data_IF_955904234777
#
_entry.id   IF_955904234777
#
_cell.length_a   1.000
_cell.length_b   1.000
_cell.length_c   1.000
_cell.angle_alpha   90.00
_cell.angle_beta   90.00
_cell.angle_gamma   90.00
#
_symmetry.space_group_name_H-M   'P 1'
#
loop_
_entity.id
_entity.type
_entity.pdbx_description
1 polymer ?
#
# COMPACT_ATOMS: atom_id res chain seq x y z
N UNK A 1 5.51 51.18 -47.89
CA UNK A 1 4.38 50.17 -48.53
C UNK A 1 4.68 48.90 -48.21
N UNK A 2 4.21 48.30 -47.53
CA UNK A 2 3.93 46.61 -47.60
C UNK A 2 4.87 46.06 -46.59
N UNK A 3 4.34 45.60 -45.00
CA UNK A 3 4.88 45.13 -44.46
C UNK A 3 4.24 43.52 -44.52
N UNK A 4 5.31 42.83 -45.39
CA UNK A 4 5.22 41.24 -45.81
C UNK A 4 4.48 41.06 -44.42
N UNK A 5 3.15 40.02 -44.28
CA UNK A 5 3.19 38.99 -43.55
C UNK A 5 3.47 37.88 -43.77
N UNK A 6 4.18 37.58 -41.95
CA UNK A 6 4.70 35.78 -42.18
C UNK A 6 4.95 36.00 -40.63
N UNK A 7 3.75 35.09 -40.55
CA UNK A 7 3.86 33.76 -39.21
C UNK A 7 4.93 33.66 -38.42
N UNK A 8 4.45 34.05 -37.01
CA UNK A 8 5.08 33.17 -35.84
C UNK A 8 4.49 33.49 -34.70
N UNK A 9 3.14 33.34 -34.66
CA UNK A 9 2.31 33.27 -33.64
C UNK A 9 2.61 31.97 -32.18
N UNK A 10 3.84 32.36 -31.71
CA UNK A 10 4.11 31.06 -30.73
C UNK A 10 3.49 31.67 -29.16
N UNK A 11 2.67 31.32 -29.50
CA UNK A 11 2.08 31.83 -27.79
C UNK A 11 2.03 30.25 -27.59
N UNK A 12 2.76 30.08 -26.61
CA UNK A 12 3.07 28.74 -26.04
C UNK A 12 1.49 29.09 -24.78
N UNK A 13 0.80 28.14 -24.59
CA UNK A 13 -0.42 27.98 -23.64
C UNK A 13 0.37 27.34 -23.04
N UNK A 14 0.63 27.46 -22.30
CA UNK A 14 1.26 26.92 -20.46
C UNK A 14 -0.56 26.57 -19.82
N UNK A 15 -1.00 25.97 -20.07
CA UNK A 15 -1.86 26.28 -19.11
C UNK A 15 -1.73 24.69 -18.23
N UNK A 16 -0.81 24.67 -16.92
CA UNK A 16 -1.01 23.85 -15.81
C UNK A 16 -1.83 22.50 -15.92
N UNK A 17 -1.16 21.30 -15.72
CA UNK A 17 -0.78 20.02 -14.98
C UNK A 17 -1.41 20.17 -13.94
N UNK A 18 -2.88 20.36 -13.35
CA UNK A 18 -3.43 20.18 -12.61
C UNK A 18 -2.76 18.71 -11.97
N UNK A 19 -1.80 18.78 -11.01
CA UNK A 19 -1.28 17.52 -10.15
C UNK A 19 -2.10 17.54 -9.05
N UNK A 20 -3.49 16.74 -9.14
CA UNK A 20 -4.36 16.41 -8.15
C UNK A 20 -3.20 15.30 -7.59
N UNK A 21 -2.22 15.57 -5.93
CA UNK A 21 -1.64 15.15 -5.23
C UNK A 21 -3.13 14.80 -4.50
N UNK A 22 -3.98 13.88 -4.81
CA UNK A 22 -4.65 13.18 -4.11
C UNK A 22 -3.57 12.53 -2.43
N UNK A 23 -3.80 13.45 -1.42
CA UNK A 23 -3.13 13.18 -0.29
C UNK A 23 -3.73 12.28 -0.05
N UNK A 24 -3.71 10.71 -0.23
CA UNK A 24 -4.26 9.61 0.43
C UNK A 24 -4.15 9.31 1.91
N UNK A 25 -4.65 9.80 2.51
CA UNK A 25 -4.80 9.44 3.94
C UNK A 25 -4.77 8.24 4.20
N UNK A 26 -3.77 7.64 5.36
CA UNK A 26 -3.88 6.48 5.18
C UNK A 26 -5.02 6.06 5.67
N UNK A 27 -6.01 5.23 5.44
CA UNK A 27 -7.30 4.88 6.09
C UNK A 27 -7.09 4.24 7.15
N UNK A 28 -6.68 4.89 8.34
CA UNK A 28 -6.89 3.97 10.00
C UNK A 28 -7.85 3.34 9.65
N UNK A 29 -7.65 2.17 9.68
CA UNK A 29 -8.95 0.34 9.76
C UNK A 29 -8.65 0.56 11.13
N UNK A 30 -9.88 1.16 12.19
CA UNK A 30 -9.63 0.93 13.46
C UNK A 30 -9.92 -0.63 13.37
N UNK A 31 -9.09 -1.37 13.88
CA UNK A 31 -9.12 -2.87 14.39
C UNK A 31 -10.40 -2.90 15.29
N UNK A 32 -11.36 -3.80 14.67
CA UNK A 32 -12.60 -3.85 15.57
C UNK A 32 -11.84 -4.98 16.51
N UNK A 33 -11.59 -4.70 17.81
CA UNK A 33 -10.80 -5.18 18.55
C UNK A 33 -11.71 -6.08 19.20
N UNK A 34 -11.78 -7.60 19.22
CA UNK A 34 -11.74 -8.76 19.85
C UNK A 34 -11.14 -8.34 21.01
N UNK A 35 -11.69 -8.06 22.45
CA UNK A 35 -11.15 -7.61 23.68
C UNK A 35 -9.84 -8.18 24.07
N UNK A 36 -8.70 -7.39 23.65
CA UNK A 36 -7.43 -7.14 24.17
C UNK A 36 -6.72 -5.91 24.11
N UNK A 37 -6.89 -4.85 25.36
CA UNK A 37 -5.88 -4.08 25.40
C UNK A 37 -4.66 -4.02 25.84
N UNK A 38 -3.34 -4.40 24.96
CA UNK A 38 -2.53 -3.80 24.76
C UNK A 38 -1.98 -2.37 24.08
N UNK A 39 -1.43 -1.67 24.96
CA UNK A 39 -0.60 -0.12 24.64
C UNK A 39 0.11 -0.31 23.09
N UNK A 40 -0.67 -0.48 22.21
CA UNK A 40 0.37 -0.19 21.26
C UNK A 40 0.94 1.22 20.51
N UNK A 41 1.87 1.49 20.67
CA UNK A 41 2.94 2.54 20.68
C UNK A 41 2.55 3.38 19.64
N UNK A 42 2.14 4.84 19.20
CA UNK A 42 2.28 5.72 18.04
C UNK A 42 3.28 5.05 16.75
N UNK A 43 3.53 3.95 16.33
CA UNK A 43 4.46 3.59 15.23
C UNK A 43 2.93 2.99 14.49
N UNK A 44 2.82 3.47 13.24
CA UNK A 44 1.62 2.84 12.20
C UNK A 44 2.10 1.41 11.87
N UNK A 45 1.14 0.44 12.84
CA UNK A 45 1.76 -0.71 12.52
C UNK A 45 1.90 -1.07 10.90
N UNK A 46 2.87 -2.32 10.28
CA UNK A 46 2.73 -2.33 9.30
C UNK A 46 1.82 -3.66 9.32
N UNK A 47 1.38 -4.02 7.60
CA UNK A 47 0.56 -5.06 7.51
C UNK A 47 0.57 -6.06 6.26
N UNK A 48 0.27 -7.47 6.06
CA UNK A 48 0.22 -7.61 4.95
C UNK A 48 -1.45 -8.29 4.62
N UNK A 49 -1.68 -7.69 3.54
CA UNK A 49 -3.68 -7.84 3.38
C UNK A 49 -3.86 -9.41 2.58
N UNK A 50 -4.69 -10.15 3.07
CA UNK A 50 -4.55 -11.49 2.72
C UNK A 50 -6.30 -11.84 2.34
N UNK A 51 -6.68 -11.98 1.33
CA UNK A 51 -8.02 -12.34 1.38
C UNK A 51 -8.17 -13.96 1.71
N UNK A 52 -9.93 -14.41 1.84
CA UNK A 52 -9.89 -15.87 2.52
C UNK A 52 -9.98 -16.00 3.80
N UNK A 53 -9.38 -17.40 3.79
CA UNK A 53 -9.71 -17.96 4.99
C UNK A 53 -8.15 -18.19 5.70
N UNK A 54 -7.97 -17.72 7.18
CA UNK A 54 -6.82 -17.61 7.59
C UNK A 54 -6.47 -19.07 7.89
N UNK A 55 -5.26 -19.42 7.01
CA UNK A 55 -4.63 -20.46 6.80
C UNK A 55 -3.91 -20.81 7.78
N UNK A 56 -3.10 -20.37 8.79
CA UNK A 56 -2.31 -20.39 9.67
C UNK A 56 -2.07 -19.53 10.71
N UNK A 57 -1.65 -19.42 12.20
CA UNK A 57 -1.14 -18.29 13.10
C UNK A 57 0.17 -17.72 12.69
N UNK A 58 0.24 -16.59 12.37
CA UNK A 58 1.12 -15.56 12.43
C UNK A 58 1.91 -14.71 13.23
N UNK A 59 1.38 -15.06 14.48
CA UNK A 59 2.04 -14.60 15.69
C UNK A 59 3.81 -14.44 15.99
N UNK A 60 4.49 -15.50 15.44
CA UNK A 60 5.87 -15.55 15.65
C UNK A 60 6.47 -14.58 14.20
N UNK A 61 5.81 -14.46 12.96
CA UNK A 61 6.09 -13.47 12.32
C UNK A 61 5.90 -11.77 12.79
N UNK A 62 4.85 -11.75 13.42
CA UNK A 62 4.26 -10.43 13.76
C UNK A 62 5.79 -10.42 14.90
N UNK A 63 5.71 -11.12 15.86
CA UNK A 63 6.78 -10.98 16.53
C UNK A 63 8.11 -10.46 16.43
N UNK A 64 8.19 -11.18 15.27
CA UNK A 64 10.08 -11.34 14.92
C UNK A 64 10.11 -9.40 14.01
N UNK A 65 8.95 -9.59 13.05
CA UNK A 65 9.01 -8.59 11.99
C UNK A 65 8.32 -7.15 12.13
N UNK A 66 7.79 -6.98 13.46
CA UNK A 66 6.81 -6.23 13.77
C UNK A 66 5.28 -5.86 12.86
N UNK A 67 5.20 -7.05 12.11
CA UNK A 67 4.24 -6.63 10.55
C UNK A 67 3.09 -8.03 10.26
N UNK A 68 2.11 -7.31 10.85
CA UNK A 68 0.87 -8.09 10.82
C UNK A 68 0.30 -8.76 10.09
N UNK A 69 -0.61 -9.68 9.48
CA UNK A 69 -1.42 -9.89 8.36
C UNK A 69 -2.74 -10.16 8.76
N UNK A 70 -3.28 -9.09 8.00
CA UNK A 70 -5.07 -8.53 7.92
C UNK A 70 -5.61 -9.87 7.51
N UNK A 71 -6.29 -10.47 7.68
CA UNK A 71 -7.74 -11.13 6.60
C UNK A 71 -8.92 -10.68 6.66
N UNK A 72 -8.78 -10.48 5.18
CA UNK A 72 -10.31 -10.05 4.89
C UNK A 72 -11.09 -10.96 4.27
N UNK A 73 -12.47 -10.73 3.97
CA UNK A 73 -13.08 -12.00 3.33
C UNK A 73 -13.02 -11.85 1.61
N UNK A 74 -14.03 -13.62 1.20
CA UNK A 74 -13.65 -13.68 0.31
C UNK A 74 -14.04 -12.99 -0.86
N UNK A 75 -14.95 -12.13 -0.65
CA UNK A 75 -15.23 -10.90 -1.53
C UNK A 75 -14.99 -9.88 -2.19
N UNK A 76 -13.96 -9.90 -2.92
CA UNK A 76 -12.97 -9.08 -3.77
C UNK A 76 -13.09 -7.94 -4.95
N UNK A 77 -13.43 -6.83 -4.58
CA UNK A 77 -13.84 -5.68 -5.60
C UNK A 77 -12.13 -5.49 -6.58
N UNK A 78 -12.49 -4.84 -7.83
CA UNK A 78 -10.90 -4.68 -7.97
C UNK A 78 -10.51 -3.40 -7.59
N UNK A 79 -11.20 -2.71 -6.34
CA UNK A 79 -10.14 -1.28 -6.17
C UNK A 79 -10.22 -2.22 -4.94
N UNK A 80 -10.56 -3.18 -3.95
CA UNK A 80 -9.83 -3.32 -2.69
C UNK A 80 -8.76 -4.50 -3.24
N UNK A 81 -8.81 -4.86 -4.60
CA UNK A 81 -7.32 -5.83 -5.10
C UNK A 81 -6.22 -4.73 -5.40
N UNK A 82 -6.41 -3.90 -6.21
CA UNK A 82 -5.22 -3.29 -6.24
C UNK A 82 -4.71 -2.30 -5.16
N UNK A 83 -5.13 -1.75 -4.19
CA UNK A 83 -5.02 -1.36 -2.70
C UNK A 83 -4.34 -2.82 -1.98
N UNK A 84 -4.60 -3.65 -1.94
CA UNK A 84 -4.19 -5.00 -1.04
C UNK A 84 -2.71 -5.23 -2.11
N UNK A 85 -2.66 -5.29 -3.22
CA UNK A 85 -1.39 -5.50 -4.28
C UNK A 85 -0.35 -4.45 -3.82
N UNK A 86 -0.72 -3.15 -3.99
CA UNK A 86 -0.08 -1.49 -3.08
C UNK A 86 0.45 -1.68 -2.12
N UNK A 87 -0.31 -2.32 -1.53
CA UNK A 87 -0.04 -2.23 0.26
C UNK A 87 1.10 -3.43 0.58
N UNK A 88 0.81 -4.10 0.05
CA UNK A 88 1.66 -5.64 0.40
C UNK A 88 3.00 -5.42 -0.81
N UNK A 89 2.83 -5.09 -1.93
CA UNK A 89 4.51 -4.85 -2.21
C UNK A 89 5.36 -3.55 -1.48
N UNK A 90 4.29 -2.72 -1.14
CA UNK A 90 5.10 -1.92 -0.12
C UNK A 90 5.66 -2.36 1.25
N UNK A 91 5.40 -3.64 1.92
CA UNK A 91 5.18 -3.94 3.00
C UNK A 91 6.71 -4.88 2.65
N UNK A 92 6.50 -5.48 1.25
CA UNK A 92 8.04 -6.82 0.87
C UNK A 92 8.74 -5.82 0.27
N UNK A 93 9.08 -4.77 -0.05
CA UNK A 93 9.95 -3.74 0.13
C UNK A 93 10.68 -3.85 1.30
N UNK A 94 9.60 -2.93 2.24
CA UNK A 94 10.18 -2.89 3.86
C UNK A 94 10.73 -3.71 4.39
N UNK A 95 10.03 -5.17 3.99
CA UNK A 95 11.05 -6.35 4.86
C UNK A 95 12.29 -6.99 3.79
N UNK A 96 12.15 -6.72 2.92
CA UNK A 96 13.57 -6.88 2.17
C UNK A 96 14.74 -5.69 2.42
N UNK A 97 14.74 -4.46 2.47
CA UNK A 97 15.30 -3.45 2.73
C UNK A 97 15.97 -3.91 4.03
N UNK A 98 15.35 -4.39 5.12
CA UNK A 98 15.94 -4.25 6.14
C UNK A 98 15.79 -5.98 6.60
N UNK A 99 15.63 -6.95 6.12
CA UNK A 99 15.77 -8.09 6.51
C UNK A 99 16.42 -9.31 5.11
N UNK A 100 16.61 -8.82 4.41
CA UNK A 100 16.89 -9.73 3.15
C UNK A 100 15.02 -10.38 2.67
N UNK A 101 15.78 -11.42 1.90
CA UNK A 101 14.60 -12.39 1.44
C UNK A 101 14.25 -13.15 2.28
N UNK A 102 14.40 -13.33 3.49
CA UNK A 102 14.50 -14.07 4.62
C UNK A 102 13.07 -14.24 5.39
N UNK A 103 12.61 -13.64 5.35
CA UNK A 103 11.34 -12.96 5.87
C UNK A 103 10.07 -13.86 4.99
N UNK A 104 10.09 -14.45 4.01
CA UNK A 104 9.38 -15.00 2.82
C UNK A 104 9.19 -16.60 3.32
N UNK A 105 10.18 -17.13 3.69
CA UNK A 105 10.23 -18.21 4.61
C UNK A 105 9.49 -18.23 5.33
N UNK A 106 9.65 -17.40 6.70
CA UNK A 106 8.64 -17.09 7.62
C UNK A 106 7.81 -16.89 7.92
N UNK A 107 7.04 -16.04 6.48
CA UNK A 107 5.55 -15.95 6.53
C UNK A 107 4.85 -16.95 6.21
N UNK A 108 5.17 -18.36 5.58
CA UNK A 108 5.18 -19.39 5.42
C UNK A 108 3.73 -19.02 4.12
N UNK A 109 3.55 -17.87 4.09
CA UNK A 109 2.31 -17.41 2.64
C UNK A 109 2.70 -16.84 1.36
N UNK A 110 2.19 -16.98 0.42
CA UNK A 110 2.24 -15.80 -0.09
C UNK A 110 1.30 -14.63 -0.09
N UNK A 111 1.61 -13.18 0.56
CA UNK A 111 0.45 -12.36 0.26
C UNK A 111 0.00 -11.99 -1.06
N UNK A 112 -0.98 -11.09 -1.02
CA UNK A 112 -1.82 -11.31 -2.23
C UNK A 112 -1.24 -10.32 -2.99
N UNK A 113 -0.98 -10.37 -4.28
CA UNK A 113 -0.24 -9.88 -5.26
C UNK A 113 1.27 -9.25 -5.25
N UNK A 114 2.01 -10.49 -4.64
CA UNK A 114 3.00 -10.59 -4.73
C UNK A 114 3.93 -11.82 -5.21
#
# INVERSE_FOLDING_TARGET
>A
MNFFKTASLLVIIASSISVSAQQNEPVILEVKKGNDKKNVSNEKAKYFVQFGIMSRNHDSFKQKYGVHIVYENCVITSFMSEKAKKNNQEVAQYLTKKYGESWKKDLEIIPYGL
#
